data_IF_597825520331
#
_entry.id   IF_597825520331
#
_cell.length_a   1.000
_cell.length_b   1.000
_cell.length_c   1.000
_cell.angle_alpha   90.00
_cell.angle_beta   90.00
_cell.angle_gamma   90.00
#
_symmetry.space_group_name_H-M   'P 1'
#
loop_
_entity.id
_entity.type
_entity.pdbx_description
1 polymer ?
#
# COMPACT_ATOMS: atom_id res chain seq x y z
N UNK A 1 -30.44 16.94 -31.57
CA UNK A 1 -29.17 17.48 -30.66
C UNK A 1 -29.75 17.68 -29.20
N UNK A 2 -30.70 18.37 -28.72
CA UNK A 2 -30.92 18.57 -27.62
C UNK A 2 -30.74 16.75 -26.58
N UNK A 3 -31.37 15.83 -26.93
CA UNK A 3 -31.26 14.67 -26.71
C UNK A 3 -29.76 14.21 -26.35
N UNK A 4 -28.88 14.33 -27.40
CA UNK A 4 -27.23 13.42 -27.35
C UNK A 4 -26.54 14.75 -26.35
N UNK A 5 -26.64 15.34 -26.45
CA UNK A 5 -25.95 16.82 -25.45
C UNK A 5 -26.15 16.24 -23.73
N UNK A 6 -27.44 15.73 -23.59
CA UNK A 6 -28.12 15.63 -22.25
C UNK A 6 -27.40 13.82 -22.06
N UNK A 7 -26.97 12.69 -23.02
CA UNK A 7 -27.21 11.99 -22.43
C UNK A 7 -25.73 12.26 -22.25
N UNK A 8 -24.59 12.80 -23.29
CA UNK A 8 -23.21 13.14 -22.79
C UNK A 8 -22.72 13.59 -21.46
N UNK A 9 -23.94 14.79 -20.97
CA UNK A 9 -23.41 15.41 -19.93
C UNK A 9 -23.91 14.70 -18.57
N UNK A 10 -25.12 13.38 -18.70
CA UNK A 10 -25.06 12.11 -18.21
C UNK A 10 -24.30 11.33 -17.94
N UNK A 11 -23.87 11.17 -19.03
CA UNK A 11 -22.31 9.81 -18.90
C UNK A 11 -21.27 10.66 -18.40
N UNK A 12 -21.28 11.69 -18.56
CA UNK A 12 -20.26 12.53 -17.76
C UNK A 12 -20.45 12.69 -16.39
N UNK A 13 -21.61 12.93 -15.91
CA UNK A 13 -21.67 13.05 -14.30
C UNK A 13 -21.62 11.68 -13.31
N UNK A 14 -21.76 10.38 -14.84
CA UNK A 14 -21.72 9.69 -14.06
C UNK A 14 -20.63 8.83 -13.67
N UNK A 15 -19.46 9.28 -14.55
CA UNK A 15 -18.10 8.89 -15.08
C UNK A 15 -17.96 9.75 -13.39
N UNK A 16 -17.93 10.63 -13.59
CA UNK A 16 -16.89 11.49 -11.64
C UNK A 16 -17.88 11.08 -10.03
N UNK A 17 -18.68 10.13 -10.42
CA UNK A 17 -19.80 9.63 -9.19
C UNK A 17 -18.73 7.96 -8.66
N UNK A 18 -17.66 7.77 -9.34
CA UNK A 18 -17.03 6.70 -9.75
C UNK A 18 -15.75 7.20 -9.12
N UNK A 19 -15.33 8.50 -8.35
CA UNK A 19 -14.08 8.65 -7.69
C UNK A 19 -14.18 7.63 -6.41
N UNK A 20 -13.20 6.03 -7.26
CA UNK A 20 -12.92 5.43 -6.07
C UNK A 20 -11.74 5.88 -4.84
N UNK A 21 -12.07 5.56 -3.56
CA UNK A 21 -11.22 6.19 -2.64
C UNK A 21 -10.32 4.90 -2.81
N UNK A 22 -8.82 5.60 -3.21
CA UNK A 22 -7.64 5.03 -2.76
C UNK A 22 -7.62 5.22 -1.26
N UNK A 23 -7.66 3.99 -0.51
CA UNK A 23 -7.57 3.98 0.62
C UNK A 23 -5.78 3.92 0.94
N UNK A 24 -5.52 4.47 1.90
CA UNK A 24 -3.97 5.00 1.90
C UNK A 24 -3.23 3.26 2.29
N UNK A 25 -2.24 3.15 1.85
CA UNK A 25 -1.54 1.88 2.71
C UNK A 25 -1.13 1.69 3.53
N UNK A 26 -0.89 0.68 4.70
CA UNK A 26 -1.07 0.84 5.81
C UNK A 26 0.55 0.21 5.64
N UNK A 27 1.60 0.91 6.45
CA UNK A 27 2.84 1.06 6.61
C UNK A 27 3.26 -0.19 7.96
N UNK A 28 3.97 -1.54 7.64
CA UNK A 28 3.69 -2.27 7.94
C UNK A 28 5.58 -2.71 8.56
N UNK A 29 6.14 -2.84 9.45
CA UNK A 29 7.66 -3.44 9.60
C UNK A 29 7.79 -4.86 10.08
N UNK A 30 8.46 -5.66 9.85
CA UNK A 30 8.57 -7.03 10.33
C UNK A 30 10.17 -7.04 10.17
N UNK A 31 10.23 -8.44 11.08
CA UNK A 31 11.76 -8.66 11.63
C UNK A 31 12.79 -8.83 10.47
N UNK A 32 12.39 -10.24 9.43
CA UNK A 32 12.88 -10.92 8.65
C UNK A 32 12.19 -11.04 7.32
N UNK A 33 13.18 -11.16 6.48
CA UNK A 33 12.61 -11.15 4.88
C UNK A 33 11.34 -12.43 4.83
N UNK A 34 11.48 -13.54 5.66
CA UNK A 34 10.06 -14.41 4.56
C UNK A 34 9.08 -13.98 5.26
N UNK A 35 8.85 -12.82 6.44
CA UNK A 35 7.75 -12.47 6.83
C UNK A 35 7.34 -11.26 5.79
N UNK A 36 8.33 -10.54 5.21
CA UNK A 36 7.79 -9.51 4.30
C UNK A 36 7.14 -10.24 3.05
N UNK A 37 7.89 -11.45 2.38
CA UNK A 37 7.41 -11.53 1.34
C UNK A 37 5.67 -12.39 1.68
N UNK A 38 5.34 -13.17 2.88
CA UNK A 38 3.75 -13.51 3.22
C UNK A 38 3.00 -12.65 3.44
N UNK A 39 3.55 -11.08 4.57
CA UNK A 39 2.67 -9.91 4.20
C UNK A 39 2.64 -9.07 2.70
N UNK A 40 2.97 -8.91 2.15
CA UNK A 40 3.20 -8.66 0.48
C UNK A 40 1.78 -9.72 0.17
N UNK A 41 1.95 -10.68 0.02
CA UNK A 41 1.29 -11.62 -0.44
C UNK A 41 -0.26 -12.04 0.12
N UNK A 42 -0.67 -11.18 1.05
CA UNK A 42 -1.61 -10.96 1.90
C UNK A 42 -2.20 -9.37 1.67
N UNK A 43 -1.37 -8.71 2.20
CA UNK A 43 -1.64 -7.44 1.93
C UNK A 43 -2.16 -6.74 0.41
N UNK A 44 -1.17 -6.90 -0.55
CA UNK A 44 -1.13 -6.45 -2.01
C UNK A 44 -1.05 -5.60 -1.79
N UNK A 45 -1.54 -4.52 -2.84
CA UNK A 45 -1.72 -3.32 -2.95
C UNK A 45 -1.90 -2.03 -1.92
N UNK A 46 -2.40 -3.01 -0.62
CA UNK A 46 -2.80 -1.97 0.48
C UNK A 46 -1.77 -1.75 1.54
N UNK A 47 -0.88 -2.98 1.71
CA UNK A 47 0.03 -2.38 1.97
C UNK A 47 1.64 -2.09 1.92
N UNK A 48 2.43 -1.46 2.60
CA UNK A 48 3.57 -1.05 1.97
C UNK A 48 4.75 -1.59 3.65
N UNK A 49 5.64 -2.80 3.24
CA UNK A 49 6.14 -3.73 4.02
C UNK A 49 7.68 -3.25 3.91
N UNK A 50 8.70 -2.92 5.66
CA UNK A 50 9.68 -2.68 5.66
C UNK A 50 9.77 -3.99 6.28
N UNK A 51 11.38 -4.29 6.33
CA UNK A 51 12.43 -5.22 7.43
C UNK A 51 13.39 -4.98 7.61
N UNK A 52 13.33 -5.01 9.03
CA UNK A 52 14.32 -4.56 10.13
C UNK A 52 15.78 -4.90 10.05
N UNK A 53 15.79 -6.44 9.51
CA UNK A 53 16.89 -7.29 9.22
C UNK A 53 16.90 -7.41 7.91
N UNK A 54 17.98 -6.76 7.11
CA UNK A 54 18.22 -7.02 5.78
C UNK A 54 18.82 -8.25 5.32
N UNK A 55 19.21 -8.67 3.55
CA UNK A 55 19.25 -9.76 3.45
C UNK A 55 21.25 -9.98 4.11
N UNK A 56 21.66 -10.64 4.76
CA UNK A 56 23.10 -10.95 5.07
C UNK A 56 23.54 -10.80 6.15
N UNK A 57 22.34 -9.94 6.83
CA UNK A 57 22.77 -9.60 8.43
C UNK A 57 21.86 -11.61 9.25
N UNK A 58 22.49 -11.22 10.45
CA UNK A 58 21.76 -12.24 11.30
C UNK A 58 20.84 -11.84 12.27
N UNK A 59 19.60 -12.61 12.08
CA UNK A 59 18.64 -11.89 13.03
C UNK A 59 18.80 -11.89 14.41
N UNK A 60 19.90 -12.60 14.82
CA UNK A 60 19.96 -13.48 16.09
C UNK A 60 21.30 -12.44 17.13
N UNK A 61 21.53 -11.76 15.76
CA UNK A 61 22.70 -10.93 16.80
C UNK A 61 22.50 -9.44 16.14
N UNK A 62 21.24 -9.00 15.63
CA UNK A 62 20.87 -7.52 15.06
C UNK A 62 20.68 -6.84 15.99
N UNK A 63 21.13 -5.82 16.34
CA UNK A 63 20.83 -4.65 16.89
C UNK A 63 19.74 -3.22 16.49
N UNK A 64 18.85 -2.70 17.10
CA UNK A 64 18.46 -1.93 16.20
C UNK A 64 18.60 -0.58 16.10
N UNK A 65 18.99 -0.17 15.10
CA UNK A 65 19.66 1.44 15.15
C UNK A 65 18.16 2.45 16.11
N UNK A 66 18.34 3.49 16.70
CA UNK A 66 17.82 4.20 17.27
C UNK A 66 16.87 5.17 16.45
N UNK A 67 17.14 5.28 15.37
CA UNK A 67 16.15 5.84 14.46
C UNK A 67 15.68 4.64 13.74
N UNK A 68 15.73 3.40 14.14
CA UNK A 68 14.55 2.11 13.62
C UNK A 68 13.51 1.83 14.76
N UNK A 69 14.01 2.73 15.94
CA UNK A 69 13.12 1.89 17.57
C UNK A 69 12.07 3.56 17.23
N UNK A 70 12.43 4.98 16.72
CA UNK A 70 11.30 5.67 16.11
C UNK A 70 10.67 5.73 15.42
N UNK A 71 10.22 4.76 14.49
CA UNK A 71 9.69 4.52 13.08
C UNK A 71 8.30 4.08 13.73
#
# INVERSE_FOLDING_TARGET
MKKKLSTVVFLSVLMFSFAVSAGAEVTIYVSVPPQKYFTEQVGGERVNVSVLVEKGQDPHTFEPLPAQMAA
#
